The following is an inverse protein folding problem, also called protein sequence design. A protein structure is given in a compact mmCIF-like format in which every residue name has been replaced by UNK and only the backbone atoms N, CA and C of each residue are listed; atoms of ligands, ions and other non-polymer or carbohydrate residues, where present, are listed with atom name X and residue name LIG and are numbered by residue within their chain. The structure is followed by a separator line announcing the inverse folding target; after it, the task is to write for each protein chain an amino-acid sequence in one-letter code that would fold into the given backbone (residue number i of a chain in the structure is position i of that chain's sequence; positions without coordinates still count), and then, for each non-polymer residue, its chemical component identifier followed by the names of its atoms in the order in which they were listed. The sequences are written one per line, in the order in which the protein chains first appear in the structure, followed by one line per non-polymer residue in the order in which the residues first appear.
data_IF_685174532000
#
_entry.id   IF_685174532000
#
_cell.length_a   1.000
_cell.length_b   1.000
_cell.length_c   1.000
_cell.angle_alpha   90.00
_cell.angle_beta   90.00
_cell.angle_gamma   90.00
#
_symmetry.space_group_name_H-M   'P 1'
#
loop_
_entity.id
_entity.type
_entity.pdbx_description
1 polymer ?
#
# COMPACT_ATOMS: atom_id res chain seq x y z
N UNK A 1 7.07 16.27 -17.91
CA UNK A 1 6.85 17.76 -16.91
C UNK A 1 5.66 17.03 -15.99
N UNK A 2 6.12 16.79 -15.31
CA UNK A 2 5.24 16.24 -14.26
C UNK A 2 3.75 16.68 -14.07
N UNK A 3 2.25 15.81 -14.27
CA UNK A 3 1.07 17.06 -13.96
C UNK A 3 0.59 16.84 -12.12
N UNK A 4 1.51 15.83 -11.55
CA UNK A 4 0.98 15.68 -10.30
C UNK A 4 2.40 14.67 -9.79
N UNK A 5 2.41 15.69 -8.28
CA UNK A 5 3.32 14.60 -8.06
C UNK A 5 2.82 14.25 -6.45
N UNK A 6 2.90 12.73 -6.01
CA UNK A 6 3.21 12.71 -4.78
C UNK A 6 3.92 12.30 -3.83
N UNK A 7 3.58 12.65 -2.65
CA UNK A 7 4.65 12.68 -1.56
C UNK A 7 4.49 11.97 -0.48
N UNK A 8 4.78 10.85 0.00
CA UNK A 8 4.61 9.51 0.91
C UNK A 8 4.49 8.13 -0.37
N UNK A 9 5.62 7.34 -0.05
CA UNK A 9 5.56 5.62 -0.93
C UNK A 9 4.93 4.98 -0.03
N UNK A 10 3.76 5.00 0.98
CA UNK A 10 2.83 4.10 1.56
C UNK A 10 1.71 3.35 0.76
N UNK A 11 1.29 2.93 1.39
CA UNK A 11 -0.21 2.00 0.51
C UNK A 11 -0.41 3.24 -0.10
N UNK A 12 -1.45 4.27 0.66
CA UNK A 12 -2.36 5.02 0.14
C UNK A 12 -1.43 6.34 -0.71
N UNK A 13 -0.27 6.59 -0.86
CA UNK A 13 0.33 7.54 -1.73
C UNK A 13 0.70 6.23 -3.18
N UNK A 14 1.01 5.19 -3.22
CA UNK A 14 1.26 4.01 -4.13
C UNK A 14 0.08 3.84 -4.95
N UNK A 15 -0.94 3.92 -3.93
CA UNK A 15 -2.34 3.69 -4.79
C UNK A 15 -2.51 4.75 -5.32
N UNK A 16 -2.90 6.15 -5.36
CA UNK A 16 -2.87 7.36 -5.38
C UNK A 16 -2.38 7.83 -7.01
N UNK A 17 -1.03 7.16 -6.52
CA UNK A 17 -0.27 7.41 -7.91
C UNK A 17 -0.57 6.74 -9.04
N UNK A 18 -0.68 5.19 -8.56
CA UNK A 18 -1.27 4.42 -9.75
C UNK A 18 -2.36 4.89 -10.18
N UNK A 19 -3.26 5.17 -9.79
CA UNK A 19 -4.92 5.77 -10.28
C UNK A 19 -4.52 6.37 -10.88
N UNK A 20 -3.33 7.78 -10.70
CA UNK A 20 -4.06 8.82 -11.35
C UNK A 20 -2.82 9.00 -12.41
N UNK A 21 -1.87 7.44 -12.49
CA UNK A 21 -1.42 7.18 -13.78
C UNK A 21 -2.27 6.42 -14.45
N UNK A 22 -3.27 5.32 -14.24
CA UNK A 22 -4.15 4.72 -14.60
C UNK A 22 -4.99 5.85 -15.97
N UNK A 23 -5.28 6.89 -15.66
CA UNK A 23 -6.15 7.82 -16.17
C UNK A 23 -5.49 8.69 -17.22
N UNK A 24 -3.82 8.59 -17.16
CA UNK A 24 -3.03 9.26 -18.00
C UNK A 24 -2.46 10.19 -17.61
N UNK A 25 -2.19 10.72 -16.32
CA UNK A 25 -1.25 11.92 -15.71
C UNK A 25 0.12 10.99 -15.95
N UNK A 26 1.15 12.30 -16.35
CA UNK A 26 2.31 12.15 -15.90
C UNK A 26 2.97 12.37 -14.31
N UNK A 27 3.03 11.26 -13.45
CA UNK A 27 3.15 11.18 -12.25
C UNK A 27 4.35 10.88 -11.54
N UNK A 28 4.83 11.53 -10.49
CA UNK A 28 6.04 11.47 -10.02
C UNK A 28 5.85 11.14 -8.37
N UNK A 29 6.59 9.99 -7.83
CA UNK A 29 6.33 9.78 -6.29
C UNK A 29 7.34 9.81 -5.57
N UNK A 30 8.14 10.31 -4.62
CA UNK A 30 8.79 10.06 -3.89
C UNK A 30 8.28 9.38 -2.20
N UNK A 31 9.43 8.91 -1.78
CA UNK A 31 9.57 8.40 -0.81
C UNK A 31 10.51 9.08 0.22
N UNK A 32 10.42 9.46 1.49
CA UNK A 32 12.13 9.78 2.36
C UNK A 32 12.62 8.62 2.59
N UNK A 33 12.32 7.93 2.89
CA UNK A 33 13.04 6.24 3.00
C UNK A 33 13.92 6.02 1.81
N UNK A 34 14.76 4.76 2.14
CA UNK A 34 15.61 4.70 0.58
C UNK A 34 14.98 3.36 0.06
N UNK A 35 14.08 2.67 1.07
CA UNK A 35 12.91 1.82 0.05
C UNK A 35 11.99 1.46 0.49
N UNK A 36 10.68 1.52 -0.02
CA UNK A 36 9.45 1.57 0.03
C UNK A 36 9.21 0.36 0.66
N UNK A 37 8.42 0.13 2.24
CA UNK A 37 8.31 -0.20 2.87
C UNK A 37 9.65 -0.65 3.69
N UNK A 38 10.66 0.11 3.99
CA UNK A 38 11.53 -0.14 4.95
C UNK A 38 10.89 0.27 6.59
N UNK A 39 11.49 0.45 7.65
CA UNK A 39 11.10 0.75 9.19
C UNK A 39 9.13 0.71 9.54
N UNK A 40 8.71 -0.20 8.50
CA UNK A 40 7.04 0.20 8.69
C UNK A 40 6.52 -0.10 10.24
N UNK A 41 5.98 1.02 10.17
CA UNK A 41 5.04 1.36 11.55
C UNK A 41 3.43 0.86 11.83
N UNK A 42 3.77 -0.21 11.18
CA UNK A 42 1.94 -1.23 10.78
C UNK A 42 2.28 -3.09 11.39
N UNK A 43 1.43 -2.93 12.22
CA UNK A 43 1.12 -4.81 12.19
C UNK A 43 0.60 -5.16 11.01
N UNK A 44 0.96 -5.25 10.46
CA UNK A 44 0.34 -5.50 8.85
C UNK A 44 -0.64 -6.52 8.65
N UNK A 45 -1.47 -6.57 9.65
CA UNK A 45 -2.49 -6.96 9.77
C UNK A 45 -4.29 -6.32 8.54
N UNK A 46 -4.19 -7.00 7.50
CA UNK A 46 -5.46 -6.47 6.69
C UNK A 46 -6.57 -7.77 6.31
N UNK A 47 -7.63 -7.29 5.90
CA UNK A 47 -8.70 -8.46 5.45
C UNK A 47 -8.21 -9.24 4.59
N UNK A 48 -8.90 -10.37 4.24
CA UNK A 48 -8.43 -11.15 3.09
C UNK A 48 -9.49 -10.40 2.10
N UNK A 49 -10.14 -9.49 2.07
CA UNK A 49 -10.99 -8.95 1.00
C UNK A 49 -10.32 -8.09 0.35
N UNK A 50 -9.25 -7.70 0.67
CA UNK A 50 -8.12 -6.29 0.32
C UNK A 50 -7.07 -7.07 -1.03
N UNK A 51 -6.88 -8.08 -0.70
CA UNK A 51 -6.40 -9.14 -1.49
C UNK A 51 -7.06 -9.23 -2.54
N UNK A 52 -8.29 -9.78 -2.91
CA UNK A 52 -9.15 -9.49 -4.22
C UNK A 52 -9.08 -8.12 -4.60
N UNK A 53 -9.53 -7.18 -3.75
CA UNK A 53 -9.75 -5.88 -4.30
C UNK A 53 -8.95 -5.37 -4.75
N UNK A 54 -7.78 -5.34 -4.17
CA UNK A 54 -6.38 -4.58 -4.95
C UNK A 54 -5.55 -5.57 -5.92
N UNK A 55 -6.20 -6.62 -6.06
CA UNK A 55 -5.36 -7.81 -7.21
C UNK A 55 -3.31 -7.89 -6.38
N UNK A 56 -3.67 -7.52 -5.05
CA UNK A 56 -2.09 -7.82 -4.17
C UNK A 56 -1.84 -9.37 -4.53
N UNK A 57 -0.22 -9.61 -4.51
CA UNK A 57 0.43 -10.64 -4.51
C UNK A 57 0.17 -11.16 -2.79
N UNK A 58 -0.16 -12.77 -3.47
CA UNK A 58 -0.49 -13.99 -2.56
C UNK A 58 1.19 -13.85 -1.65
N UNK A 59 2.26 -13.63 -2.58
CA UNK A 59 3.63 -14.10 -1.82
C UNK A 59 3.74 -12.92 -0.35
N UNK A 60 2.75 -11.50 -0.58
CA UNK A 60 2.87 -10.55 0.50
C UNK A 60 2.67 -11.16 1.74
N UNK A 61 1.22 -12.07 2.10
CA UNK A 61 0.99 -12.74 3.19
C UNK A 61 2.14 -13.90 3.90
N UNK A 62 2.79 -13.00 5.43
CA UNK A 62 3.36 -13.33 5.98
C UNK A 62 2.95 -14.64 7.04
N UNK A 63 1.10 -14.24 7.33
CA UNK A 63 0.62 -15.50 8.51
C UNK A 63 -0.68 -15.08 8.12
N UNK A 64 -1.30 -15.99 8.77
CA UNK A 64 -3.27 -16.29 8.53
C UNK A 64 -3.85 -16.04 10.04
N UNK A 65 -4.12 -14.93 10.11
CA UNK A 65 -4.81 -15.02 11.74
C UNK A 65 -6.13 -15.78 11.48
N UNK A 66 -6.59 -16.34 12.45
CA UNK A 66 -7.50 -17.63 12.47
C UNK A 66 -8.99 -17.29 13.57
N UNK A 67 -8.28 -16.33 14.24
CA UNK A 67 -8.89 -15.90 15.72
C UNK A 67 -8.56 -14.62 16.49
N UNK A 68 -9.24 -13.93 16.89
CA UNK A 68 -9.40 -12.42 17.34
C UNK A 68 -9.97 -13.10 18.66
N UNK A 69 -9.19 -13.10 19.66
CA UNK A 69 -10.32 -12.79 21.06
C UNK A 69 -10.07 -11.27 21.90
N UNK A 70 -11.42 -11.36 22.18
CA UNK A 70 -11.11 -9.73 22.09
C UNK A 70 -11.77 -9.77 24.34
N UNK A 71 -10.65 -9.09 25.08
CA UNK A 71 -10.90 -9.45 26.56
C UNK A 71 -11.63 -8.22 27.16
N UNK A 72 -12.74 -8.06 27.41
CA UNK A 72 -13.83 -7.18 27.73
C UNK A 72 -13.70 -7.30 29.46
#
# INVERSE_FOLDING_TARGET
MYDVIVVGGGPVGGYTACQLTDQGFEVSLFEEDDEVGKDVICTGVIGTEAFKQFNLPRTAILSRIKSIIFFC
#
